data_IF_477458385748
#
_entry.id   IF_477458385748
#
_cell.length_a   1.000
_cell.length_b   1.000
_cell.length_c   1.000
_cell.angle_alpha   90.00
_cell.angle_beta   90.00
_cell.angle_gamma   90.00
#
_symmetry.space_group_name_H-M   'P 1'
#
loop_
_entity.id
_entity.type
_entity.pdbx_description
1 polymer ?
#
# COMPACT_ATOMS: atom_id res chain seq x y z
N UNK A 1 8.50 17.48 41.67
CA UNK A 1 8.99 16.84 40.22
C UNK A 1 8.21 14.98 40.25
N UNK A 2 6.79 15.12 39.31
CA UNK A 2 6.01 13.94 39.39
C UNK A 2 6.55 13.29 38.03
N UNK A 3 7.00 11.92 38.62
CA UNK A 3 7.57 11.08 37.67
C UNK A 3 6.65 9.87 36.98
N UNK A 4 5.35 10.07 36.71
CA UNK A 4 4.47 8.74 37.45
C UNK A 4 3.18 9.38 36.35
N UNK A 5 3.36 10.06 34.83
CA UNK A 5 2.35 9.71 33.88
C UNK A 5 3.16 9.32 32.84
N UNK A 6 2.97 7.55 32.91
CA UNK A 6 2.91 6.88 31.55
C UNK A 6 2.05 7.75 30.28
N UNK A 7 3.44 7.91 29.73
CA UNK A 7 2.69 8.69 28.53
C UNK A 7 1.78 7.61 27.85
N UNK A 8 0.45 8.07 27.47
CA UNK A 8 0.09 6.77 26.93
C UNK A 8 0.67 7.15 25.65
N UNK A 9 0.66 5.95 24.74
CA UNK A 9 1.49 5.20 23.36
C UNK A 9 0.93 6.02 22.34
N UNK A 10 1.36 6.62 21.39
CA UNK A 10 0.90 7.09 20.45
C UNK A 10 0.31 6.86 19.65
N UNK A 11 -0.96 6.21 19.01
CA UNK A 11 -0.90 5.20 17.92
C UNK A 11 -0.46 6.42 16.12
N UNK A 12 0.21 5.73 15.56
CA UNK A 12 0.51 6.24 14.10
C UNK A 12 -0.27 5.37 12.70
N UNK A 13 -0.97 6.01 12.13
CA UNK A 13 -1.37 5.38 10.95
C UNK A 13 -0.06 5.27 9.59
N UNK A 14 0.49 4.29 9.10
CA UNK A 14 1.01 4.19 7.83
C UNK A 14 0.38 3.33 7.11
N UNK A 15 -0.49 4.08 5.57
CA UNK A 15 -0.90 4.07 4.75
C UNK A 15 0.06 3.81 3.16
N UNK A 16 -0.32 2.81 2.21
CA UNK A 16 0.34 2.13 0.99
C UNK A 16 -0.66 1.95 -0.11
N UNK A 17 -0.04 3.29 -1.06
CA UNK A 17 -1.02 3.15 -2.11
C UNK A 17 -1.16 2.18 -3.01
N UNK A 18 -1.50 2.26 -4.47
CA UNK A 18 -1.87 0.90 -5.46
C UNK A 18 -0.80 0.47 -6.12
N UNK A 19 -0.61 -1.00 -5.71
CA UNK A 19 0.78 -1.45 -6.41
C UNK A 19 2.19 -1.83 -5.43
N UNK A 20 2.09 -1.73 -3.98
CA UNK A 20 2.52 -1.76 -3.29
C UNK A 20 2.49 -3.63 -2.90
N UNK A 21 1.60 -4.06 -2.75
CA UNK A 21 1.44 -5.21 -2.54
C UNK A 21 1.74 -5.94 -3.07
N UNK A 22 2.67 -5.71 -4.32
CA UNK A 22 3.43 -6.72 -5.81
C UNK A 22 5.11 -6.49 -5.11
N UNK A 23 5.71 -5.67 -4.15
CA UNK A 23 6.76 -5.47 -3.69
C UNK A 23 7.54 -6.98 -3.57
N UNK A 24 8.77 -7.02 -3.80
CA UNK A 24 9.46 -8.31 -3.68
C UNK A 24 8.96 -9.10 -4.62
N UNK A 25 7.79 -9.26 -5.58
CA UNK A 25 7.72 -10.00 -6.98
C UNK A 25 7.63 -9.10 -7.90
N UNK A 26 7.81 -8.11 -8.04
CA UNK A 26 8.09 -7.19 -9.31
C UNK A 26 9.17 -6.47 -9.07
N UNK A 27 9.82 -6.05 -10.13
CA UNK A 27 11.19 -5.77 -10.64
C UNK A 27 12.33 -5.42 -9.54
N UNK A 28 12.30 -6.63 -8.80
CA UNK A 28 13.59 -6.51 -7.76
C UNK A 28 14.60 -5.69 -7.75
N UNK A 29 15.26 -5.03 -9.10
CA UNK A 29 16.10 -4.55 -9.22
C UNK A 29 15.84 -3.24 -8.82
N UNK A 30 14.55 -2.29 -8.97
CA UNK A 30 13.90 -1.07 -8.70
C UNK A 30 13.12 -1.10 -7.39
N UNK A 31 12.80 -1.80 -6.42
CA UNK A 31 12.06 -1.84 -5.17
C UNK A 31 12.87 -2.90 -4.47
N UNK A 32 13.67 -3.64 -4.46
CA UNK A 32 14.26 -4.52 -3.71
C UNK A 32 13.81 -5.94 -3.76
N UNK A 33 14.26 -7.41 -3.04
CA UNK A 33 13.26 -8.02 -2.32
C UNK A 33 12.04 -7.51 -1.38
N UNK A 34 12.43 -6.76 -0.35
CA UNK A 34 11.45 -6.68 0.58
C UNK A 34 10.32 -6.97 0.31
N UNK A 35 9.52 -7.64 0.91
CA UNK A 35 7.62 -8.04 0.85
C UNK A 35 6.74 -6.78 1.20
N UNK A 36 5.63 -6.46 1.18
CA UNK A 36 4.97 -5.63 1.61
C UNK A 36 4.41 -6.13 3.41
N UNK A 37 4.59 -7.11 3.75
CA UNK A 37 5.00 -8.10 5.36
C UNK A 37 5.99 -7.29 6.00
N UNK A 38 7.16 -7.75 5.08
CA UNK A 38 8.66 -7.24 6.15
C UNK A 38 8.35 -5.67 5.92
N UNK A 39 7.83 -4.56 4.93
CA UNK A 39 7.71 -3.56 5.35
C UNK A 39 6.64 -2.85 6.24
N UNK A 40 5.69 -3.95 6.65
CA UNK A 40 4.68 -3.39 8.02
C UNK A 40 5.09 -4.04 9.30
N UNK A 41 6.12 -5.09 9.12
CA UNK A 41 7.04 -5.29 10.27
C UNK A 41 7.94 -4.53 10.77
N UNK A 42 8.82 -4.28 9.48
CA UNK A 42 9.70 -2.79 9.85
C UNK A 42 8.95 -1.69 10.93
N UNK A 43 7.69 -1.17 9.86
CA UNK A 43 7.07 -0.25 10.80
C UNK A 43 6.94 -0.11 12.21
N UNK A 44 6.14 -1.23 12.61
CA UNK A 44 6.07 -2.15 13.88
C UNK A 44 6.95 -2.27 14.56
N UNK A 45 8.14 -2.77 14.43
CA UNK A 45 9.46 -2.89 14.98
C UNK A 45 9.84 -1.19 15.18
N UNK A 46 10.08 -0.12 13.88
CA UNK A 46 10.35 1.29 14.07
C UNK A 46 9.65 1.80 15.14
N UNK A 47 8.18 1.81 14.98
CA UNK A 47 7.23 2.66 16.08
C UNK A 47 7.36 2.36 17.35
N UNK A 48 7.42 1.47 17.15
CA UNK A 48 7.25 0.31 19.41
C UNK A 48 9.02 1.28 19.41
N UNK A 49 10.21 0.96 18.73
CA UNK A 49 11.27 1.57 19.07
C UNK A 49 11.20 3.31 19.55
N UNK A 50 10.30 3.64 18.99
CA UNK A 50 10.44 5.35 19.40
C UNK A 50 8.91 5.64 20.14
N UNK A 51 8.69 4.76 20.85
CA UNK A 51 7.02 5.08 21.79
C UNK A 51 6.00 4.94 20.83
N UNK A 52 5.99 4.60 19.82
CA UNK A 52 4.54 4.71 19.16
C UNK A 52 3.76 3.23 19.08
N UNK A 53 2.72 3.39 18.73
CA UNK A 53 2.18 1.95 18.22
C UNK A 53 1.84 2.20 16.29
N UNK A 54 2.13 1.53 15.55
CA UNK A 54 2.04 1.54 14.13
C UNK A 54 1.04 0.95 13.73
N UNK A 55 -0.47 1.47 13.13
CA UNK A 55 -1.74 0.72 12.50
C UNK A 55 -0.64 0.87 10.77
N UNK A 56 -0.30 -0.35 10.17
CA UNK A 56 -0.28 -0.51 8.60
C UNK A 56 -1.64 -0.83 7.87
N UNK A 57 -1.84 0.09 6.65
CA UNK A 57 -2.79 0.01 5.69
C UNK A 57 -2.77 0.04 4.14
N UNK A 58 -2.83 -1.15 3.52
CA UNK A 58 -2.86 -0.84 2.30
C UNK A 58 -4.21 -0.91 1.38
N UNK A 59 -3.95 -0.16 0.11
CA UNK A 59 -5.23 0.11 -0.60
C UNK A 59 -5.23 0.34 -1.97
N UNK A 60 -5.78 -0.62 -2.99
CA UNK A 60 -5.65 -0.02 -4.23
C UNK A 60 -7.05 1.05 -4.25
N UNK A 61 -7.68 1.30 -3.94
CA UNK A 61 -8.69 2.17 -4.01
C UNK A 61 -9.10 3.59 -3.36
N UNK A 62 -8.93 4.98 -4.32
CA UNK A 62 -8.27 5.75 -3.89
C UNK A 62 -9.65 6.71 -3.03
N UNK A 63 -11.31 6.87 -3.33
CA UNK A 63 -12.03 6.52 -2.30
C UNK A 63 -12.95 5.55 -2.71
N UNK A 64 -13.98 5.61 -1.82
CA UNK A 64 -15.59 4.41 -1.54
C UNK A 64 -16.73 5.38 -1.65
N UNK A 65 -17.08 5.24 -2.78
CA UNK A 65 -18.39 4.95 -3.77
C UNK A 65 -18.95 3.70 -4.06
N UNK A 66 -18.36 2.67 -3.56
CA UNK A 66 -18.86 1.45 -3.95
C UNK A 66 -20.25 0.76 -3.33
N UNK A 67 -21.10 1.08 -4.48
CA UNK A 67 -22.72 0.69 -4.27
C UNK A 67 -22.79 -0.94 -3.25
N UNK A 68 -23.61 -1.00 -2.21
CA UNK A 68 -23.87 -1.93 -1.46
C UNK A 68 -24.54 -3.18 -2.54
N UNK A 69 -23.96 -4.16 -3.00
CA UNK A 69 -24.29 -5.58 -3.39
C UNK A 69 -25.02 -6.02 -2.60
N UNK A 70 -26.22 -5.91 -2.22
CA UNK A 70 -27.13 -6.97 -1.27
C UNK A 70 -26.80 -8.24 -1.95
N UNK A 71 -25.94 -9.21 -1.25
CA UNK A 71 -26.08 -10.37 -0.94
C UNK A 71 -26.97 -11.32 -0.44
N UNK A 72 -27.79 -11.63 -0.99
CA UNK A 72 -29.59 -12.11 -0.62
C UNK A 72 -29.07 -13.82 0.40
N UNK A 73 -28.78 -13.78 1.77
CA UNK A 73 -28.75 -15.26 2.61
C UNK A 73 -28.74 -16.02 1.61
N UNK A 74 -28.32 -17.03 1.38
CA UNK A 74 -28.22 -18.34 1.00
C UNK A 74 -29.91 -19.31 1.36
N UNK A 75 -30.37 -20.21 0.39
CA UNK A 75 -31.43 -20.79 0.33
C UNK A 75 -31.04 -22.08 -0.39
N UNK A 76 -31.26 -23.31 0.41
CA UNK A 76 -31.02 -24.43 0.22
C UNK A 76 -31.25 -24.33 -1.50
N UNK A 77 -30.87 -25.67 -1.91
CA UNK A 77 -30.67 -26.15 -3.29
C UNK A 77 -32.35 -27.31 -2.98
N UNK A 78 -33.32 -27.51 -3.86
CA UNK A 78 -33.97 -28.10 -4.55
C UNK A 78 -34.06 -28.25 -5.97
N UNK A 79 -34.06 -29.55 -6.71
CA UNK A 79 -33.54 -30.15 -7.65
C UNK A 79 -34.76 -29.75 -8.74
N UNK A 80 -34.44 -29.48 -9.99
CA UNK A 80 -34.74 -29.65 -11.85
C UNK A 80 -36.55 -29.88 -11.85
N UNK A 81 -36.27 -29.04 -12.97
CA UNK A 81 -36.15 -29.61 -14.30
C UNK A 81 -36.13 -28.87 -15.58
N UNK A 82 -35.49 -29.34 -16.57
CA UNK A 82 -34.67 -28.69 -18.39
C UNK A 82 -35.70 -28.03 -18.82
N UNK A 83 -35.52 -27.07 -19.31
CA UNK A 83 -36.04 -26.84 -21.26
C UNK A 83 -34.75 -25.75 -21.85
N UNK A 84 -34.99 -26.52 -23.44
CA UNK A 84 -34.89 -25.60 -24.80
C UNK A 84 -34.07 -24.11 -24.64
N UNK A 85 -33.15 -23.65 -25.02
CA UNK A 85 -32.61 -24.07 -26.61
C UNK A 85 -32.34 -22.82 -27.42
N UNK A 86 -31.45 -23.25 -28.27
CA UNK A 86 -30.98 -22.05 -29.46
C UNK A 86 -29.81 -21.24 -29.38
N UNK A 87 -28.77 -20.74 -29.78
CA UNK A 87 -28.21 -21.38 -30.99
C UNK A 87 -27.74 -20.09 -31.59
N UNK A 88 -25.66 -20.49 -31.81
CA UNK A 88 -25.39 -19.61 -32.50
C UNK A 88 -25.55 -18.59 -33.73
N UNK A 89 -24.53 -17.64 -33.77
CA UNK A 89 -23.97 -17.40 -35.26
C UNK A 89 -23.04 -15.78 -34.70
N UNK A 90 -21.79 -15.24 -34.92
CA UNK A 90 -21.02 -15.72 -35.99
C UNK A 90 -19.79 -14.55 -35.55
N UNK A 91 -18.62 -15.02 -35.59
CA UNK A 91 -17.63 -14.96 -37.08
C UNK A 91 -18.05 -13.33 -37.91
N UNK A 92 -16.61 -12.41 -38.03
CA UNK A 92 -15.52 -12.23 -38.29
C UNK A 92 -14.77 -10.83 -38.58
N UNK A 93 -13.62 -10.42 -38.90
CA UNK A 93 -12.78 -9.52 -38.14
C UNK A 93 -12.54 -8.72 -39.28
N UNK A 94 -12.19 -7.19 -39.29
CA UNK A 94 -11.29 -6.68 -39.93
C UNK A 94 -10.39 -5.38 -39.24
N UNK A 95 -9.50 -5.22 -39.96
CA UNK A 95 -8.05 -3.83 -39.46
C UNK A 95 -8.04 -3.07 -38.42
N UNK A 96 -6.81 -2.29 -37.94
CA UNK A 96 -5.19 -2.63 -39.22
C UNK A 96 -4.30 -1.85 -37.74
N UNK A 97 -3.22 -2.55 -37.75
CA UNK A 97 -1.90 -1.41 -37.98
C UNK A 97 -1.91 -0.37 -36.72
N UNK A 98 -0.74 -1.02 -35.93
CA UNK A 98 -0.15 -0.01 -35.36
C UNK A 98 1.52 -0.62 -34.52
N UNK A 99 2.32 -0.60 -35.85
CA UNK A 99 3.67 -0.91 -36.22
C UNK A 99 4.28 -0.60 -35.26
N UNK A 100 5.54 -1.02 -34.74
CA UNK A 100 6.98 -0.79 -34.46
C UNK A 100 7.15 -0.88 -33.09
N UNK A 101 7.55 -2.16 -32.44
CA UNK A 101 8.01 -2.41 -31.27
C UNK A 101 9.60 -2.63 -31.73
N UNK A 102 10.88 -1.51 -30.99
CA UNK A 102 11.94 -2.36 -30.84
C UNK A 102 11.73 -4.00 -30.09
N UNK A 103 12.48 -5.13 -30.78
CA UNK A 103 13.01 -6.44 -30.06
C UNK A 103 14.19 -6.11 -29.04
N UNK A 104 13.87 -6.80 -27.58
CA UNK A 104 14.83 -6.94 -26.31
C UNK A 104 14.95 -8.70 -26.94
N UNK A 105 15.80 -8.49 -27.47
CA UNK A 105 16.06 -10.00 -27.78
C UNK A 105 17.28 -10.25 -26.81
N UNK A 106 17.86 -11.59 -26.02
CA UNK A 106 19.09 -11.77 -26.04
C UNK A 106 19.58 -11.13 -24.34
N UNK A 107 19.06 -12.58 -23.29
CA UNK A 107 19.43 -12.92 -22.55
C UNK A 107 18.99 -14.14 -22.39
N UNK A 108 20.20 -15.29 -22.99
CA UNK A 108 20.36 -16.40 -22.68
C UNK A 108 21.24 -16.93 -21.89
N UNK A 109 21.04 -16.77 -20.93
CA UNK A 109 21.36 -17.81 -19.17
C UNK A 109 20.57 -18.27 -18.62
N UNK A 110 21.59 -19.80 -18.47
CA UNK A 110 20.43 -20.67 -18.15
C UNK A 110 20.46 -20.38 -16.91
N UNK A 111 18.83 -20.74 -16.08
CA UNK A 111 18.76 -20.54 -14.46
C UNK A 111 20.24 -21.51 -13.70
N UNK A 112 20.24 -21.33 -12.60
CA UNK A 112 20.75 -22.36 -11.47
C UNK A 112 19.87 -23.35 -11.16
N UNK A 113 20.10 -24.63 -11.28
CA UNK A 113 19.67 -25.45 -10.64
C UNK A 113 19.04 -25.38 -8.88
N UNK A 114 17.68 -25.56 -9.24
CA UNK A 114 16.85 -25.32 -7.79
C UNK A 114 16.45 -26.83 -7.36
N UNK A 115 17.88 -26.94 -5.98
CA UNK A 115 17.58 -28.35 -5.58
C UNK A 115 16.44 -28.24 -4.95
N UNK A 116 15.87 -29.20 -5.15
CA UNK A 116 14.41 -29.91 -4.04
C UNK A 116 14.99 -30.60 -3.15
N UNK A 117 15.04 -29.99 -1.60
CA UNK A 117 14.05 -30.51 -0.83
C UNK A 117 12.86 -29.47 -0.17
N UNK A 118 11.71 -30.47 0.03
CA UNK A 118 10.44 -29.98 0.45
C UNK A 118 10.59 -29.62 1.85
N UNK A 119 10.78 -28.61 2.40
CA UNK A 119 10.11 -28.04 3.92
C UNK A 119 9.40 -27.11 3.22
N UNK A 120 7.80 -27.33 3.95
CA UNK A 120 6.86 -26.43 4.01
C UNK A 120 6.96 -25.49 5.18
N UNK A 121 6.79 -24.20 4.47
CA UNK A 121 7.36 -23.07 5.70
C UNK A 121 6.16 -23.14 7.21
N UNK A 122 7.05 -23.05 7.79
CA UNK A 122 5.77 -23.09 9.39
C UNK A 122 4.50 -22.17 9.24
N UNK A 123 3.69 -22.45 9.53
CA UNK A 123 1.98 -21.63 9.17
C UNK A 123 2.12 -20.13 10.59
N UNK A 124 1.95 -18.99 10.18
CA UNK A 124 2.30 -18.13 10.75
C UNK A 124 1.67 -18.02 12.13
N UNK A 125 1.86 -17.91 13.58
CA UNK A 125 1.13 -17.91 14.33
C UNK A 125 -0.50 -17.11 14.76
N UNK A 126 -1.45 -17.52 14.73
CA UNK A 126 -2.27 -16.87 15.17
C UNK A 126 -2.73 -15.74 15.77
N UNK A 127 -1.80 -14.26 15.16
CA UNK A 127 -2.40 -12.93 16.18
C UNK A 127 -3.58 -12.43 14.90
N UNK A 128 -3.97 -11.49 14.96
CA UNK A 128 -5.31 -11.14 14.08
C UNK A 128 -4.63 -10.98 12.84
N UNK A 129 -5.44 -11.48 11.92
CA UNK A 129 -5.05 -11.63 10.45
C UNK A 129 -5.27 -9.80 10.24
N UNK A 130 -4.15 -9.06 9.41
CA UNK A 130 -3.86 -8.06 8.50
C UNK A 130 -5.68 -8.10 8.01
N UNK A 131 -6.77 -7.19 8.13
CA UNK A 131 -7.77 -7.15 7.86
C UNK A 131 -6.98 -6.34 6.37
N UNK A 132 -7.15 -7.44 5.06
CA UNK A 132 -7.86 -6.43 3.86
C UNK A 132 -8.69 -5.24 3.85
N UNK A 133 -8.18 -4.20 4.21
CA UNK A 133 -9.43 -3.40 4.30
C UNK A 133 -9.44 -3.04 3.02
N UNK A 134 -10.83 -3.22 3.01
CA UNK A 134 -12.03 -2.56 1.95
C UNK A 134 -12.47 -1.58 1.74
N UNK A 135 -11.41 -0.58 2.49
CA UNK A 135 -11.78 0.57 3.24
C UNK A 135 -10.58 1.72 1.81
N UNK A 136 -11.00 2.70 1.04
CA UNK A 136 -10.46 3.49 0.43
C UNK A 136 -9.15 4.39 1.42
N UNK A 137 -8.43 4.64 0.44
CA UNK A 137 -7.29 5.65 1.33
C UNK A 137 -7.80 6.97 1.72
N UNK A 138 -8.63 7.66 0.88
CA UNK A 138 -9.32 8.82 1.60
C UNK A 138 -10.44 8.34 3.10
N UNK A 139 -11.08 7.49 3.28
CA UNK A 139 -11.92 7.10 4.32
C UNK A 139 -11.13 6.71 5.42
N UNK A 140 -9.75 5.89 5.12
CA UNK A 140 -8.31 5.75 6.23
C UNK A 140 -7.46 7.07 6.98
N UNK A 141 -7.80 8.15 5.77
CA UNK A 141 -7.40 9.33 6.32
C UNK A 141 -8.15 10.14 7.44
N UNK A 142 -9.61 9.91 6.60
CA UNK A 142 -10.74 10.76 7.62
C UNK A 142 -11.03 9.92 9.19
N UNK A 143 -10.65 8.41 9.41
CA UNK A 143 -10.90 8.22 10.49
C UNK A 143 -9.51 8.53 11.32
N UNK A 144 -7.84 9.04 10.52
CA UNK A 144 -6.71 9.27 11.47
C UNK A 144 -7.06 10.43 12.11
N UNK A 145 -7.97 11.60 12.14
CA UNK A 145 -8.15 12.35 12.70
C UNK A 145 -8.33 12.44 13.94
N UNK A 146 -9.17 11.78 14.27
CA UNK A 146 -9.40 10.75 15.63
C UNK A 146 -8.96 10.17 16.46
N UNK A 147 -8.06 8.86 15.64
CA UNK A 147 -7.48 7.67 16.31
C UNK A 147 -6.19 7.51 16.53
N UNK A 148 -5.32 8.77 15.55
CA UNK A 148 -4.10 8.95 15.32
C UNK A 148 -3.55 9.95 15.62
N UNK A 149 -2.42 10.18 15.89
CA UNK A 149 -1.14 10.93 16.23
C UNK A 149 -0.66 11.54 14.83
N UNK A 150 -0.26 11.30 13.85
CA UNK A 150 0.11 11.21 12.78
C UNK A 150 -0.11 10.20 11.90
N UNK A 151 0.52 10.46 10.43
CA UNK A 151 0.39 9.54 9.20
C UNK A 151 2.05 9.52 8.15
N UNK A 152 1.88 8.21 8.24
CA UNK A 152 3.22 7.75 7.26
C UNK A 152 2.75 7.66 5.92
N UNK A 153 2.56 8.10 5.15
CA UNK A 153 1.75 7.65 3.85
C UNK A 153 2.77 7.25 2.60
N UNK A 154 2.91 6.76 1.87
CA UNK A 154 3.41 5.93 0.43
C UNK A 154 2.68 6.28 -0.48
N UNK A 155 1.74 6.99 -1.17
CA UNK A 155 0.58 7.05 -1.80
C UNK A 155 0.62 6.36 -3.52
N UNK A 156 2.05 5.88 -3.67
CA UNK A 156 2.35 5.02 -4.74
C UNK A 156 1.97 5.49 -6.49
N UNK A 157 1.21 5.47 -6.97
CA UNK A 157 0.75 6.46 -8.11
C UNK A 157 -0.07 7.12 -8.12
N UNK A 158 -0.49 7.35 -6.98
CA UNK A 158 -1.87 8.81 -6.45
C UNK A 158 -1.13 9.67 -6.16
N UNK A 159 -0.14 10.12 -5.64
CA UNK A 159 1.10 11.09 -5.44
C UNK A 159 0.81 12.15 -6.69
N UNK A 160 0.20 11.31 -7.99
CA UNK A 160 0.95 12.09 -9.45
C UNK A 160 -0.22 12.29 -9.65
N UNK A 161 -1.39 12.28 -9.27
CA UNK A 161 -3.08 11.90 -10.22
C UNK A 161 -4.24 12.64 -8.78
N UNK A 162 -3.68 12.15 -7.50
CA UNK A 162 -4.78 12.28 -6.92
C UNK A 162 -5.14 13.98 -6.05
N UNK A 163 -5.96 14.38 -6.23
CA UNK A 163 -6.20 15.78 -5.27
C UNK A 163 -6.76 15.17 -4.20
N UNK A 164 -7.71 14.06 -4.18
CA UNK A 164 -8.83 13.92 -3.24
C UNK A 164 -7.55 13.52 -2.16
N UNK A 165 -6.58 12.61 -2.00
CA UNK A 165 -6.31 12.08 -1.03
C UNK A 165 -5.31 13.62 -0.87
N UNK A 166 -4.93 14.70 -1.11
CA UNK A 166 -4.38 15.88 -0.89
C UNK A 166 -5.06 16.36 -0.29
N UNK A 167 -6.06 16.63 -0.22
CA UNK A 167 -7.08 17.06 0.60
C UNK A 167 -7.56 16.77 1.27
N UNK A 168 -7.83 15.56 1.74
CA UNK A 168 -8.16 14.70 2.90
C UNK A 168 -6.82 15.01 4.05
N UNK A 169 -5.52 14.96 3.40
CA UNK A 169 -4.47 14.96 4.34
C UNK A 169 -4.49 16.43 4.85
N UNK A 170 -4.77 17.62 4.06
CA UNK A 170 -4.74 18.80 4.60
C UNK A 170 -5.90 19.10 5.83
N UNK A 171 -7.02 17.96 5.73
CA UNK A 171 -8.06 17.89 6.36
C UNK A 171 -7.68 17.33 7.76
N UNK A 172 -7.10 16.78 7.65
CA UNK A 172 -6.62 15.97 9.18
C UNK A 172 -6.15 16.70 10.32
N UNK A 173 -5.34 17.84 10.17
CA UNK A 173 -4.77 18.24 10.82
C UNK A 173 -3.52 17.08 11.95
N UNK A 174 -3.21 16.61 11.68
CA UNK A 174 -2.27 16.17 11.85
C UNK A 174 -1.05 15.68 11.38
N UNK A 175 0.29 15.52 11.87
CA UNK A 175 1.45 15.83 11.34
C UNK A 175 1.54 14.89 10.05
N UNK A 176 2.14 14.91 8.67
CA UNK A 176 2.31 14.01 7.66
C UNK A 176 3.68 13.47 7.00
N UNK A 177 4.30 12.60 7.03
CA UNK A 177 5.46 12.17 6.56
C UNK A 177 5.01 11.11 4.80
N UNK A 178 5.22 12.35 4.11
CA UNK A 178 4.86 11.39 2.35
C UNK A 178 6.76 10.56 2.18
N UNK A 179 6.45 9.15 1.42
CA UNK A 179 7.55 8.43 1.63
C UNK A 179 7.28 7.54 0.13
N UNK A 180 8.16 7.77 -0.80
CA UNK A 180 8.43 7.12 -1.81
C UNK A 180 9.75 5.94 -1.69
N UNK A 181 9.83 5.19 -2.30
CA UNK A 181 10.60 3.42 -2.28
C UNK A 181 11.60 4.33 -3.04
N UNK A 182 11.60 4.66 -4.74
CA UNK A 182 12.18 5.32 -5.53
C UNK A 182 12.77 6.35 -5.25
N UNK A 183 13.65 7.28 -6.05
CA UNK A 183 13.91 8.61 -6.08
C UNK A 183 12.82 9.21 -7.73
N UNK A 184 11.82 9.42 -7.05
CA UNK A 184 10.77 10.04 -7.76
C UNK A 184 11.57 10.92 -9.24
N UNK A 185 12.56 11.75 -9.12
CA UNK A 185 12.96 12.72 -9.53
C UNK A 185 13.90 12.43 -10.48
N UNK A 186 14.67 11.28 -10.55
CA UNK A 186 15.13 10.09 -11.55
C UNK A 186 14.20 9.51 -12.36
N UNK A 187 13.10 9.38 -12.41
CA UNK A 187 11.87 8.71 -13.60
C UNK A 187 11.74 9.78 -14.39
N UNK A 188 10.82 9.10 -14.86
CA UNK A 188 9.70 10.06 -16.08
C UNK A 188 9.45 11.28 -15.35
N UNK A 189 8.94 11.94 -16.17
CA UNK A 189 8.63 13.29 -15.39
C UNK A 189 7.48 13.60 -15.13
N UNK A 190 6.26 12.99 -15.55
CA UNK A 190 4.85 12.66 -14.76
C UNK A 190 5.15 12.36 -13.23
N UNK A 191 5.93 11.39 -13.23
CA UNK A 191 6.64 11.29 -11.69
C UNK A 191 7.09 12.42 -10.98
N UNK A 192 7.72 13.33 -11.22
CA UNK A 192 8.10 14.75 -10.58
C UNK A 192 7.75 15.75 -9.76
N UNK A 193 6.04 15.20 -10.16
CA UNK A 193 5.54 16.12 -9.47
C UNK A 193 4.23 15.59 -8.34
N UNK A 194 4.13 16.03 -7.03
CA UNK A 194 3.40 14.82 -6.06
C UNK A 194 2.44 15.88 -5.26
N UNK A 195 1.01 15.87 -5.80
CA UNK A 195 0.21 16.36 -4.92
C UNK A 195 0.07 16.48 -3.56
N UNK A 196 0.86 15.30 -2.97
CA UNK A 196 1.01 15.30 -1.39
C UNK A 196 1.62 15.65 -1.28
N UNK A 197 2.93 16.00 -1.63
CA UNK A 197 4.27 17.00 -1.26
C UNK A 197 3.72 18.31 -1.01
N UNK A 198 2.75 18.46 -1.20
CA UNK A 198 2.48 20.09 -1.19
C UNK A 198 1.43 20.23 0.00
N UNK A 199 1.39 19.23 1.18
CA UNK A 199 0.82 19.23 2.42
C UNK A 199 1.41 18.33 3.25
N UNK A 200 2.47 17.42 3.10
CA UNK A 200 3.36 16.69 4.05
C UNK A 200 4.27 18.12 4.67
N UNK A 201 4.54 17.57 5.54
CA UNK A 201 5.70 18.14 6.47
C UNK A 201 7.14 17.52 6.33
N UNK A 202 6.88 16.71 5.93
CA UNK A 202 8.58 15.89 5.55
C UNK A 202 7.74 14.58 4.29
N UNK A 203 8.96 14.70 3.30
CA UNK A 203 8.85 13.88 1.68
C UNK A 203 10.43 13.04 2.08
N UNK A 204 10.10 11.88 1.94
CA UNK A 204 11.22 11.17 1.50
C UNK A 204 11.09 10.41 0.50
N UNK A 205 12.33 10.24 -0.66
CA UNK A 205 12.28 9.81 -1.73
C UNK A 205 13.51 8.77 -1.73
N UNK A 206 13.75 7.64 -2.46
CA UNK A 206 14.89 6.90 -3.15
C UNK A 206 15.77 6.34 -2.05
N UNK A 207 15.13 6.27 -0.67
CA UNK A 207 15.54 5.71 0.44
C UNK A 207 15.33 3.89 0.53
N UNK A 208 14.53 3.55 -0.61
CA UNK A 208 14.26 2.03 -0.34
C UNK A 208 13.12 2.20 1.08
N UNK A 209 13.24 0.94 1.90
CA UNK A 209 12.49 0.79 2.66
C UNK A 209 12.50 1.37 4.01
N UNK A 210 14.12 1.67 3.73
CA UNK A 210 15.25 3.00 5.39
C UNK A 210 13.58 3.94 4.99
N UNK A 211 13.35 4.57 3.80
CA UNK A 211 12.48 5.73 4.10
C UNK A 211 10.93 5.29 4.90
N UNK A 212 10.64 4.19 5.56
CA UNK A 212 9.58 4.53 6.45
C UNK A 212 10.44 4.05 7.94
N UNK A 213 11.61 3.76 8.13
CA UNK A 213 12.30 3.91 9.00
C UNK A 213 12.08 5.27 9.50
N UNK A 214 13.07 6.53 8.68
CA UNK A 214 13.01 7.34 8.78
C UNK A 214 11.74 8.46 9.01
N UNK A 215 10.72 8.19 7.97
CA UNK A 215 9.89 8.63 8.31
C UNK A 215 8.95 8.39 9.94
N UNK A 216 9.08 7.33 10.79
CA UNK A 216 8.45 7.25 11.89
C UNK A 216 9.60 7.57 12.78
N UNK A 217 10.51 7.81 12.40
CA UNK A 217 11.84 7.88 13.57
C UNK A 217 11.08 9.95 13.53
N UNK A 218 10.91 10.39 12.56
CA UNK A 218 9.99 11.74 12.37
C UNK A 218 9.31 12.17 12.74
N UNK A 219 8.23 11.30 12.58
CA UNK A 219 7.15 11.54 13.03
C UNK A 219 6.79 11.73 14.40
N UNK A 220 7.23 10.79 15.41
CA UNK A 220 7.61 10.24 17.12
C UNK A 220 8.01 11.65 17.26
N UNK A 221 9.29 12.81 16.78
CA UNK A 221 9.70 13.81 17.59
C UNK A 221 8.38 14.91 16.73
N UNK A 222 7.70 14.58 16.06
CA UNK A 222 6.43 15.81 16.04
C UNK A 222 5.48 15.33 16.54
N UNK A 223 5.10 14.18 17.14
CA UNK A 223 4.10 14.27 17.72
C UNK A 223 4.61 13.73 18.82
N UNK A 224 5.73 14.42 19.31
CA UNK A 224 5.88 14.62 20.51
C UNK A 224 6.53 13.17 21.66
N UNK A 225 6.72 12.21 20.77
CA UNK A 225 6.54 10.74 21.28
C UNK A 225 8.42 10.18 21.76
N UNK A 226 9.36 11.64 21.18
CA UNK A 226 10.56 11.12 21.65
C UNK A 226 11.44 11.89 22.77
N UNK A 227 12.08 11.62 23.48
CA UNK A 227 12.67 11.95 24.68
C UNK A 227 13.23 13.06 23.97
N UNK A 228 13.93 14.41 24.57
CA UNK A 228 14.57 15.19 24.29
C UNK A 228 15.68 15.01 24.66
#
# INVERSE_FOLDING_TARGET
>A
MDLTRARAVGRVLVLNGPNLNLLGTREPALYGSDTLADVEKLCRDTAAANGLEAECRQSNHEGGLGRVSKVPPARRRLALPRALGFARAGETPLLAALSGSPRYSQYRGDPPPCDRTHQTPPSPPSGRTALLSKHALVDAIHEARTEFAGIVINPGAYSHTSVAIRDALAAVDRPVVEVHLTNIHRREEFRHHSYVSGVADVVICGAGTDGYVFALTRLARLTGGGAR
#
